data_IF_068374862439
#
_entry.id   IF_068374862439
#
_cell.length_a   1.000
_cell.length_b   1.000
_cell.length_c   1.000
_cell.angle_alpha   90.00
_cell.angle_beta   90.00
_cell.angle_gamma   90.00
#
_symmetry.space_group_name_H-M   'P 1'
#
loop_
_entity.id
_entity.type
_entity.pdbx_description
1 polymer ?
#
# COMPACT_ATOMS: atom_id res chain seq x y z
N UNK A 1 15.42 -17.55 -5.43
CA UNK A 1 14.62 -16.67 -5.25
C UNK A 1 15.70 -15.49 -3.92
N UNK A 2 16.09 -14.33 -3.86
CA UNK A 2 16.97 -14.30 -2.44
C UNK A 2 16.15 -13.70 -1.90
N UNK A 3 16.28 -13.69 -0.57
CA UNK A 3 15.61 -13.39 0.27
C UNK A 3 15.23 -12.20 0.62
N UNK A 4 16.05 -10.76 -0.36
CA UNK A 4 15.71 -9.89 -0.19
C UNK A 4 14.77 -8.98 -0.63
N UNK A 5 14.14 -9.72 -2.12
CA UNK A 5 13.71 -9.41 -3.22
C UNK A 5 12.24 -8.80 -2.72
N UNK A 6 11.47 -9.44 -1.45
CA UNK A 6 9.93 -8.88 -1.28
C UNK A 6 10.78 -7.52 -0.61
N UNK A 7 11.31 -7.18 0.49
CA UNK A 7 11.75 -5.74 0.95
C UNK A 7 12.52 -5.03 -0.25
N UNK A 8 13.17 -5.27 -1.36
CA UNK A 8 13.40 -4.27 -2.18
C UNK A 8 12.03 -3.88 -3.04
N UNK A 9 10.94 -4.66 -3.33
CA UNK A 9 9.58 -4.48 -4.13
C UNK A 9 9.08 -3.46 -2.56
N UNK A 10 8.86 -3.22 -1.63
CA UNK A 10 8.42 -2.42 -0.41
C UNK A 10 9.04 -1.38 -0.70
N UNK A 11 9.83 -1.31 -0.70
CA UNK A 11 11.16 0.47 -0.88
C UNK A 11 10.79 0.93 -1.95
N UNK A 12 10.75 0.15 -3.09
CA UNK A 12 10.23 0.61 -4.41
C UNK A 12 9.04 1.27 -4.01
N UNK A 13 7.54 0.55 -3.71
CA UNK A 13 6.74 1.19 -3.64
C UNK A 13 6.56 2.40 -2.64
N UNK A 14 7.35 2.47 -1.53
CA UNK A 14 7.34 3.35 -1.02
C UNK A 14 7.58 4.44 -1.51
N UNK A 15 9.23 4.61 -2.20
CA UNK A 15 10.11 5.78 -2.83
C UNK A 15 8.70 6.45 -3.77
N UNK A 16 8.10 5.60 -4.64
CA UNK A 16 6.50 5.69 -5.77
C UNK A 16 6.19 7.04 -4.79
N UNK A 17 5.48 6.34 -3.55
CA UNK A 17 4.33 7.28 -3.21
C UNK A 17 4.89 8.24 -2.20
N UNK A 18 6.60 8.66 -2.50
CA UNK A 18 7.20 9.92 -1.27
C UNK A 18 6.95 9.20 0.09
N UNK A 19 6.82 8.13 0.31
CA UNK A 19 7.40 7.71 1.72
C UNK A 19 8.35 6.71 2.02
N UNK A 20 8.74 5.77 3.45
CA UNK A 20 9.45 5.10 3.63
C UNK A 20 8.62 3.61 3.98
N UNK A 21 9.73 2.58 3.47
CA UNK A 21 8.99 1.15 4.08
C UNK A 21 9.66 1.36 5.77
N UNK A 22 8.07 0.69 5.88
CA UNK A 22 8.10 -0.01 7.37
C UNK A 22 9.40 -0.87 8.22
N UNK A 23 9.95 -0.40 9.29
CA UNK A 23 10.94 -1.06 9.79
C UNK A 23 10.39 -2.53 9.94
N UNK A 24 11.69 -3.48 10.32
CA UNK A 24 11.57 -4.79 10.06
C UNK A 24 10.66 -5.28 9.39
N UNK A 25 10.11 -6.53 10.06
CA UNK A 25 8.60 -7.06 8.88
C UNK A 25 7.42 -6.41 9.13
N UNK A 26 6.83 -5.73 8.48
CA UNK A 26 5.24 -4.86 8.64
C UNK A 26 5.41 -4.34 10.00
N UNK A 27 4.09 -5.28 10.32
CA UNK A 27 3.82 -4.39 12.03
C UNK A 27 4.20 -4.95 12.65
N UNK A 28 5.38 -5.75 12.67
CA UNK A 28 6.37 -6.08 14.79
C UNK A 28 6.99 -4.53 14.67
N UNK A 29 7.49 -3.55 14.44
CA UNK A 29 7.47 -2.56 14.51
C UNK A 29 6.59 -1.65 15.22
N UNK A 30 5.65 -2.19 15.38
CA UNK A 30 4.69 -1.20 16.40
C UNK A 30 3.92 0.11 15.42
N UNK A 31 4.82 0.50 14.31
CA UNK A 31 4.46 1.88 14.16
C UNK A 31 3.38 1.94 13.21
N UNK A 32 3.32 0.76 12.17
CA UNK A 32 1.68 0.72 11.60
C UNK A 32 2.18 -0.83 11.38
N UNK A 33 0.86 -1.51 10.96
CA UNK A 33 0.53 -3.28 10.12
C UNK A 33 0.90 -3.29 8.69
N UNK A 34 0.89 -1.52 8.16
CA UNK A 34 1.02 -1.74 6.48
C UNK A 34 2.73 -1.95 6.17
N UNK A 35 2.97 -1.72 5.13
CA UNK A 35 4.29 -1.91 4.78
C UNK A 35 5.19 -0.97 4.29
N UNK A 36 4.43 0.42 4.53
CA UNK A 36 5.18 1.73 4.44
C UNK A 36 4.44 3.03 5.64
N UNK A 37 5.69 3.86 6.11
CA UNK A 37 4.99 4.81 6.76
C UNK A 37 4.29 6.14 6.63
N UNK A 38 3.47 5.63 5.01
CA UNK A 38 2.72 6.91 4.87
C UNK A 38 1.35 7.35 5.68
N UNK A 39 1.37 8.63 5.49
CA UNK A 39 0.41 9.34 6.81
C UNK A 39 -1.23 8.77 6.74
N UNK A 40 -1.75 9.18 5.05
CA UNK A 40 -2.89 8.96 4.70
C UNK A 40 -3.38 7.56 4.36
N UNK A 41 -1.99 6.73 3.41
CA UNK A 41 -2.44 5.44 2.69
C UNK A 41 -2.39 4.50 3.71
N UNK A 42 -3.05 2.98 3.46
CA UNK A 42 -2.59 2.15 4.13
C UNK A 42 -2.06 0.94 3.11
N UNK A 43 -0.43 1.33 2.67
CA UNK A 43 0.02 0.17 1.55
C UNK A 43 0.22 -0.90 1.85
N UNK A 44 -0.16 -2.44 1.57
CA UNK A 44 0.28 -3.14 1.90
C UNK A 44 0.74 -3.94 0.32
N UNK A 45 1.84 -4.63 0.29
CA UNK A 45 2.35 -4.94 -0.77
C UNK A 45 2.60 -6.25 -1.15
N UNK A 46 1.80 -7.25 -1.55
CA UNK A 46 2.11 -8.79 -2.18
C UNK A 46 2.87 -9.15 -3.54
N UNK A 47 4.09 -9.41 -3.00
CA UNK A 47 4.82 -10.10 -4.37
C UNK A 47 4.11 -11.42 -4.27
N UNK A 48 3.76 -11.84 -5.13
CA UNK A 48 3.16 -13.77 -5.56
C UNK A 48 3.06 -13.76 -7.07
N UNK A 49 3.10 -15.05 -7.52
CA UNK A 49 2.36 -15.37 -9.37
C UNK A 49 1.37 -15.26 -9.35
N UNK A 50 0.65 -15.74 -8.34
CA UNK A 50 -0.72 -15.33 -8.27
C UNK A 50 -1.76 -14.03 -8.15
N UNK A 51 -2.71 -14.16 -8.62
CA UNK A 51 -3.35 -12.91 -7.86
C UNK A 51 -4.14 -12.91 -6.49
N UNK A 52 -3.74 -11.40 -5.53
CA UNK A 52 -4.55 -11.59 -3.72
C UNK A 52 -5.47 -12.30 -4.17
N UNK A 53 -6.00 -13.12 -3.02
CA UNK A 53 -6.96 -13.78 -2.30
C UNK A 53 -7.83 -12.54 -1.88
N UNK A 54 -9.21 -12.79 -2.11
CA UNK A 54 -10.01 -11.90 -1.60
C UNK A 54 -9.46 -11.74 0.66
N UNK A 55 -9.13 -13.11 0.85
CA UNK A 55 -8.81 -12.96 2.26
C UNK A 55 -7.88 -11.83 2.48
N UNK A 56 -7.26 -11.99 1.49
CA UNK A 56 -5.97 -10.78 1.90
C UNK A 56 -6.42 -9.83 1.84
N UNK A 57 -7.13 -9.27 0.63
CA UNK A 57 -7.80 -7.95 0.41
C UNK A 57 -8.52 -7.15 1.57
N UNK A 58 -9.93 -8.61 2.23
CA UNK A 58 -10.27 -8.07 3.46
C UNK A 58 -9.33 -7.94 4.50
N UNK A 59 -8.55 -8.37 5.22
CA UNK A 59 -7.54 -8.43 5.98
C UNK A 59 -7.27 -7.49 6.05
N UNK A 60 -6.56 -6.65 4.49
CA UNK A 60 -5.62 -5.13 4.62
C UNK A 60 -6.62 -4.16 4.97
N UNK A 61 -7.71 -4.24 4.33
CA UNK A 61 -9.10 -2.91 4.03
C UNK A 61 -9.45 -2.75 5.72
N UNK A 62 -9.66 -3.97 6.81
CA UNK A 62 -10.09 -4.00 7.94
C UNK A 62 -8.57 -3.17 8.93
N UNK A 63 -7.41 -3.77 8.59
CA UNK A 63 -6.03 -3.44 9.42
C UNK A 63 -6.28 -1.61 8.56
N UNK A 64 -6.01 -1.07 7.60
CA UNK A 64 -6.16 0.18 7.02
C UNK A 64 -7.75 1.29 7.85
N UNK A 65 -8.62 0.01 8.24
CA UNK A 65 -9.75 1.17 8.89
C UNK A 65 -9.37 1.04 10.35
N UNK A 66 -8.69 0.25 11.00
CA UNK A 66 -8.17 0.39 11.79
C UNK A 66 -6.88 1.44 12.70
N UNK A 67 -6.44 1.82 11.60
CA UNK A 67 -5.41 3.16 11.84
C UNK A 67 -6.10 4.47 10.68
N UNK A 68 -7.25 4.16 10.84
CA UNK A 68 -7.88 5.40 10.01
C UNK A 68 -7.25 5.73 8.76
N UNK A 69 -7.18 5.23 7.92
CA UNK A 69 -5.93 4.69 6.71
C UNK A 69 -6.76 4.67 5.26
N UNK A 70 -6.63 5.31 4.17
CA UNK A 70 -6.83 4.76 3.24
C UNK A 70 -6.27 3.38 2.35
N UNK A 71 -7.09 2.35 2.18
CA UNK A 71 -6.75 0.84 2.00
C UNK A 71 -5.91 0.64 0.79
N UNK A 72 -4.52 0.60 0.57
CA UNK A 72 -4.22 -0.54 -0.75
C UNK A 72 -3.25 -1.42 -0.89
N UNK A 73 -3.58 -2.12 -1.78
CA UNK A 73 -2.99 -3.16 -1.93
C UNK A 73 -2.06 -3.21 -3.03
N UNK A 74 -0.88 -3.54 -3.15
CA UNK A 74 0.16 -3.18 -4.33
C UNK A 74 0.75 -4.37 -4.51
N UNK A 75 0.18 -5.12 -5.93
CA UNK A 75 0.65 -6.58 -6.60
C UNK A 75 1.65 -6.50 -7.55
N UNK A 76 3.28 -6.74 -7.05
CA UNK A 76 3.94 -6.87 -7.37
C UNK A 76 3.84 -8.50 -8.20
N UNK A 77 3.41 -8.71 -8.90
CA UNK A 77 3.24 -10.16 -10.01
C UNK A 77 4.91 -10.29 -10.88
N UNK A 78 5.17 -11.48 -10.63
CA UNK A 78 6.61 -12.24 -10.98
C UNK A 78 6.60 -12.16 -12.58
N UNK A 79 7.60 -11.69 -13.21
CA UNK A 79 7.98 -11.21 -14.13
C UNK A 79 6.68 -10.27 -15.41
N UNK A 80 6.10 -9.10 -14.23
CA UNK A 80 5.41 -8.49 -14.82
C UNK A 80 5.55 -6.87 -14.04
N UNK A 81 6.01 -6.26 -15.51
CA UNK A 81 7.38 -4.72 -14.91
C UNK A 81 6.12 -3.68 -14.21
N UNK A 82 4.72 -3.46 -14.41
CA UNK A 82 3.91 -2.60 -14.01
C UNK A 82 3.23 -2.81 -12.57
N UNK A 83 3.32 -2.46 -11.47
CA UNK A 83 2.53 -2.92 -10.21
C UNK A 83 0.76 -2.25 -10.62
N UNK A 84 0.00 -3.36 -9.58
CA UNK A 84 -0.91 -3.04 -9.79
C UNK A 84 -1.35 -3.15 -8.68
N UNK A 85 -2.56 -2.01 -8.90
CA UNK A 85 -3.43 -1.44 -7.50
C UNK A 85 -4.62 -1.88 -7.21
N UNK A 86 -5.10 -2.61 -5.92
CA UNK A 86 -6.58 -2.86 -5.85
C UNK A 86 -6.76 -2.37 -4.78
N UNK A 87 -8.09 -1.25 -5.17
CA UNK A 87 -8.65 -0.13 -4.29
C UNK A 87 -9.96 -0.76 -4.44
N UNK A 88 -10.90 -0.78 -3.70
CA UNK A 88 -12.46 -0.27 -3.15
C UNK A 88 -12.90 1.24 -4.13
N UNK A 89 -13.69 0.95 -4.85
CA UNK A 89 -14.72 2.15 -5.83
C UNK A 89 -14.52 3.19 -4.60
N UNK A 90 -15.27 3.13 -3.50
CA UNK A 90 -15.20 3.96 -2.64
C UNK A 90 -13.93 4.98 -2.08
N UNK A 91 -12.68 4.08 -2.15
CA UNK A 91 -11.98 4.09 -1.15
C UNK A 91 -11.09 5.13 -2.48
N UNK A 92 -10.90 4.80 -3.78
CA UNK A 92 -10.48 5.26 -5.20
C UNK A 92 -11.25 7.02 -4.94
N UNK A 93 -12.95 6.38 -5.05
CA UNK A 93 -13.18 8.17 -4.81
C UNK A 93 -13.13 8.94 -3.89
N UNK A 94 -12.35 8.67 -2.44
CA UNK A 94 -11.90 9.20 -1.38
C UNK A 94 -10.49 10.22 -1.62
N UNK A 95 -9.82 9.36 -1.99
CA UNK A 95 -8.12 9.54 -2.59
C UNK A 95 -8.33 10.95 -3.63
N UNK A 96 -9.48 10.96 -4.85
CA UNK A 96 -9.40 11.80 -6.02
C UNK A 96 -10.16 12.79 -5.25
N UNK A 97 -11.24 13.21 -3.87
CA UNK A 97 -11.45 13.58 -2.84
C UNK A 97 -9.91 15.10 -2.75
N UNK A 98 -9.35 14.22 -2.53
CA UNK A 98 -8.11 14.43 -1.22
C UNK A 98 -7.61 14.94 -2.45
N UNK A 99 -6.96 14.63 -3.39
CA UNK A 99 -5.66 15.36 -4.75
C UNK A 99 -6.97 16.95 -5.16
N UNK A 100 -8.15 16.62 -5.20
CA UNK A 100 -8.92 17.86 -5.74
C UNK A 100 -8.31 19.09 -4.47
N UNK A 101 -8.60 18.74 -3.53
CA UNK A 101 -8.62 19.84 -1.83
C UNK A 101 -7.72 19.99 -1.73
N UNK A 102 -6.20 19.65 -2.29
CA UNK A 102 -5.10 19.66 -2.22
C UNK A 102 -4.95 20.42 -3.19
N UNK A 103 -4.64 20.36 -4.68
CA UNK A 103 -4.91 21.72 -5.73
C UNK A 103 -5.33 23.00 -5.20
N UNK A 104 -6.71 22.84 -4.77
CA UNK A 104 -7.33 24.27 -4.37
C UNK A 104 -7.12 24.85 -3.58
N UNK A 105 -5.76 24.27 -2.40
CA UNK A 105 -4.83 25.38 -1.52
C UNK A 105 -4.12 26.27 -2.13
N UNK A 106 -3.49 25.60 -3.43
CA UNK A 106 -2.53 25.96 -3.77
C UNK A 106 -2.73 27.31 -5.08
N UNK A 107 -4.08 27.61 -4.85
CA UNK A 107 -4.21 28.87 -5.82
C UNK A 107 -5.20 30.01 -5.51
#
# INVERSE_FOLDING_TARGET
MNRNTWKCGERRIAEIFGTRRTPLSGGNSGHTRSDTLHKELFIEVKHSKKYPKEVLVDKTFKEAKSEAKIPLLVFLKLNYPEPLVLCKLKDLKKISEKMTSEGSKVN
#
